data_IF_109874240733
#
_entry.id   IF_109874240733
#
_cell.length_a   1.000
_cell.length_b   1.000
_cell.length_c   1.000
_cell.angle_alpha   90.00
_cell.angle_beta   90.00
_cell.angle_gamma   90.00
#
_symmetry.space_group_name_H-M   'P 1'
#
loop_
_entity.id
_entity.type
_entity.pdbx_description
1 polymer ?
#
# COMPACT_ATOMS: atom_id res chain seq x y z
N UNK A 1 -9.07 -9.30 -9.33
CA UNK A 1 -9.53 -8.02 -10.44
C UNK A 1 -9.45 -6.17 -10.13
N UNK A 2 -10.05 -6.46 -8.92
CA UNK A 2 -10.54 -5.32 -8.22
C UNK A 2 -9.80 -4.06 -8.03
N UNK A 3 -8.55 -4.79 -7.09
CA UNK A 3 -7.73 -3.51 -7.27
C UNK A 3 -7.03 -3.21 -8.14
N UNK A 4 -6.39 -3.60 -9.36
CA UNK A 4 -5.94 -3.86 -10.53
C UNK A 4 -6.98 -2.64 -11.03
N UNK A 5 -8.14 -3.05 -11.21
CA UNK A 5 -8.98 -2.21 -12.41
C UNK A 5 -9.38 -0.86 -11.12
N UNK A 6 -9.17 -0.67 -9.74
CA UNK A 6 -9.28 0.45 -9.22
C UNK A 6 -7.89 1.69 -9.73
N UNK A 7 -6.82 0.67 -9.83
CA UNK A 7 -5.80 1.47 -10.16
C UNK A 7 -6.19 1.86 -11.56
N UNK A 8 -6.76 0.80 -12.59
CA UNK A 8 -6.99 1.27 -13.74
C UNK A 8 -7.73 2.88 -14.28
N UNK A 9 -8.68 2.37 -13.10
CA UNK A 9 -9.45 3.59 -13.27
C UNK A 9 -8.92 4.65 -13.16
N UNK A 10 -8.17 4.96 -11.99
CA UNK A 10 -7.84 6.31 -11.31
C UNK A 10 -6.46 6.64 -12.43
N UNK A 11 -6.00 5.62 -12.88
CA UNK A 11 -5.27 6.32 -13.89
C UNK A 11 -5.63 6.68 -15.35
N UNK A 12 -7.03 5.98 -15.85
CA UNK A 12 -7.17 6.07 -17.34
C UNK A 12 -8.34 7.68 -16.77
N UNK A 13 -8.89 8.07 -15.72
CA UNK A 13 -9.18 9.09 -15.69
C UNK A 13 -8.87 10.45 -15.24
N UNK A 14 -7.40 10.17 -14.85
CA UNK A 14 -6.35 11.15 -14.48
C UNK A 14 -6.62 11.80 -13.24
N UNK A 15 -7.12 10.93 -12.11
CA UNK A 15 -7.06 11.01 -11.07
C UNK A 15 -6.12 11.47 -10.10
N UNK A 16 -5.66 11.86 -9.01
CA UNK A 16 -4.61 11.93 -8.07
C UNK A 16 -4.65 10.25 -8.02
N UNK A 17 -2.98 9.87 -8.21
CA UNK A 17 -3.04 8.69 -7.76
C UNK A 17 -3.06 8.00 -6.46
N UNK A 18 -3.30 9.04 -5.65
CA UNK A 18 -3.21 8.95 -4.32
C UNK A 18 -4.68 8.50 -3.83
N UNK A 19 -5.71 8.80 -5.39
CA UNK A 19 -7.33 7.19 -4.70
C UNK A 19 -6.72 6.50 -5.11
N UNK A 20 -5.54 5.61 -5.43
CA UNK A 20 -5.58 3.77 -5.60
C UNK A 20 -5.85 3.67 -3.78
N UNK A 21 -5.39 4.72 -2.69
CA UNK A 21 -5.52 4.18 -1.86
C UNK A 21 -6.67 5.56 -0.55
N UNK A 22 -7.07 6.16 -0.90
CA UNK A 22 -7.74 7.22 -0.44
C UNK A 22 -9.25 7.50 -1.29
N UNK A 23 -9.53 6.65 -2.10
CA UNK A 23 -10.84 6.80 -2.64
C UNK A 23 -11.56 5.97 -1.63
N UNK A 24 -13.00 6.89 -1.79
CA UNK A 24 -14.42 6.37 -0.58
C UNK A 24 -15.12 5.71 -1.05
N UNK A 25 -14.92 4.79 -2.34
CA UNK A 25 -15.13 4.12 -3.60
C UNK A 25 -14.47 2.62 -3.59
N UNK A 26 -14.94 1.60 -3.84
CA UNK A 26 -14.48 0.72 -4.75
C UNK A 26 -14.95 0.98 -6.46
N UNK A 27 -14.41 0.02 -6.97
CA UNK A 27 -14.93 -0.60 -8.18
C UNK A 27 -15.34 -2.14 -8.73
N UNK A 28 -16.91 -2.01 -9.16
CA UNK A 28 -17.40 -3.13 -9.11
C UNK A 28 -18.32 -3.53 -10.76
N UNK A 29 -18.30 -4.31 -11.40
CA UNK A 29 -18.71 -4.58 -12.04
C UNK A 29 -19.60 -5.42 -11.84
N UNK A 30 -20.51 -6.43 -13.20
CA UNK A 30 -21.98 -7.01 -12.73
C UNK A 30 -21.86 -8.06 -11.90
N UNK A 31 -21.32 -8.67 -11.78
CA UNK A 31 -21.04 -9.67 -11.08
C UNK A 31 -21.16 -9.36 -9.82
N UNK A 32 -20.07 -8.32 -9.78
CA UNK A 32 -19.55 -7.98 -7.97
C UNK A 32 -20.53 -7.27 -7.78
N UNK A 33 -21.16 -6.34 -8.33
CA UNK A 33 -22.54 -5.47 -7.86
C UNK A 33 -23.57 -5.90 -7.41
N UNK A 34 -23.87 -6.99 -7.90
CA UNK A 34 -24.69 -8.11 -7.59
C UNK A 34 -24.56 -8.93 -5.72
N UNK A 35 -23.19 -9.64 -6.10
CA UNK A 35 -23.05 -9.91 -4.75
C UNK A 35 -23.27 -9.05 -3.44
N UNK A 36 -23.04 -7.56 -3.62
CA UNK A 36 -22.94 -6.11 -2.64
C UNK A 36 -24.39 -5.53 -2.60
N UNK A 37 -25.38 -6.36 -3.34
CA UNK A 37 -26.35 -6.07 -3.52
C UNK A 37 -26.73 -4.57 -3.94
N UNK A 38 -25.96 -4.16 -5.05
CA UNK A 38 -25.99 -3.05 -5.91
C UNK A 38 -26.91 -3.77 -7.03
N UNK A 39 -27.80 -2.72 -7.43
CA UNK A 39 -28.27 -2.86 -9.03
C UNK A 39 -27.32 -2.42 -9.72
N UNK A 40 -27.09 -3.62 -10.74
CA UNK A 40 -26.07 -3.19 -11.86
C UNK A 40 -26.14 -2.24 -13.05
N UNK A 41 -28.14 -2.02 -13.20
CA UNK A 41 -28.62 -1.49 -14.46
C UNK A 41 -28.01 0.14 -13.73
N UNK A 42 -28.39 0.35 -12.21
CA UNK A 42 -28.35 1.74 -12.10
C UNK A 42 -26.83 2.50 -11.82
N UNK A 43 -26.20 1.48 -12.26
CA UNK A 43 -24.38 1.42 -12.45
C UNK A 43 -24.50 1.89 -13.53
N UNK A 44 -24.85 1.33 -14.92
CA UNK A 44 -24.46 1.19 -16.19
C UNK A 44 -23.99 0.03 -16.66
N UNK A 45 -24.26 -0.85 -16.05
CA UNK A 45 -23.64 -2.44 -15.86
C UNK A 45 -24.98 -3.65 -16.43
N UNK A 46 -25.14 -3.13 -17.67
CA UNK A 46 -26.31 -3.86 -17.96
C UNK A 46 -26.25 -5.05 -18.62
N UNK A 47 -25.12 -5.46 -19.18
CA UNK A 47 -24.51 -6.90 -19.53
C UNK A 47 -24.25 -8.24 -18.58
N UNK A 48 -24.72 -9.07 -18.02
CA UNK A 48 -23.96 -10.11 -17.35
C UNK A 48 -22.92 -10.67 -17.74
N UNK A 49 -23.04 -10.68 -19.08
CA UNK A 49 -21.81 -11.59 -19.78
C UNK A 49 -20.23 -10.41 -19.49
N UNK A 50 -20.35 -8.97 -19.44
CA UNK A 50 -19.10 -8.68 -19.63
C UNK A 50 -18.91 -8.29 -18.66
N UNK A 51 -17.34 -9.14 -18.03
CA UNK A 51 -16.39 -8.96 -16.26
C UNK A 51 -15.51 -8.17 -16.67
N UNK A 52 -15.43 -7.39 -17.48
CA UNK A 52 -14.42 -6.30 -18.04
C UNK A 52 -14.89 -4.85 -17.62
N UNK A 53 -15.96 -4.21 -17.92
CA UNK A 53 -16.66 -3.15 -17.37
C UNK A 53 -16.69 -2.98 -16.05
N UNK A 54 -15.71 -1.97 -15.26
CA UNK A 54 -15.90 -1.75 -13.81
C UNK A 54 -16.64 -0.53 -13.98
N UNK A 55 -17.46 -0.50 -12.62
CA UNK A 55 -18.00 1.68 -12.23
C UNK A 55 -17.78 1.58 -10.82
N UNK A 56 -17.43 2.58 -10.29
CA UNK A 56 -17.24 3.29 -9.08
C UNK A 56 -18.01 3.08 -8.09
N UNK A 57 -18.54 2.94 -7.16
CA UNK A 57 -20.02 2.24 -5.97
C UNK A 57 -19.19 2.71 -4.92
N UNK A 58 -20.07 3.03 -4.06
CA UNK A 58 -19.96 2.93 -2.86
C UNK A 58 -20.85 1.70 -2.07
N UNK A 59 -20.29 0.90 -1.28
CA UNK A 59 -20.70 -0.41 -0.38
C UNK A 59 -21.48 0.14 0.93
N UNK A 60 -22.65 -0.36 1.44
CA UNK A 60 -23.22 -0.42 2.88
C UNK A 60 -22.97 -1.80 3.05
N UNK A 61 -23.33 -2.08 4.35
CA UNK A 61 -23.07 -3.31 4.76
C UNK A 61 -24.33 -3.24 6.33
N UNK A 62 -24.89 -3.86 6.32
CA UNK A 62 -26.00 -4.22 7.73
C UNK A 62 -25.61 -5.37 8.62
N UNK A 63 -25.14 -4.59 9.71
CA UNK A 63 -24.60 -5.46 10.80
C UNK A 63 -25.78 -5.22 12.02
N UNK A 64 -26.32 -6.22 12.70
CA UNK A 64 -27.20 -6.33 14.13
C UNK A 64 -28.09 -5.22 13.66
N UNK A 65 -29.02 -5.26 12.40
CA UNK A 65 -30.03 -4.74 11.99
C UNK A 65 -29.48 -3.16 11.72
N UNK A 66 -28.80 -2.66 11.34
CA UNK A 66 -27.83 -1.08 11.62
C UNK A 66 -27.22 -0.99 10.24
N UNK A 67 -27.43 -0.41 9.33
CA UNK A 67 -26.87 -0.37 7.88
C UNK A 67 -25.63 0.64 7.95
N UNK A 68 -24.15 0.33 7.86
CA UNK A 68 -23.19 0.74 7.99
C UNK A 68 -22.92 1.00 6.39
N UNK A 69 -22.23 2.39 6.62
CA UNK A 69 -21.35 2.89 5.05
C UNK A 69 -20.41 2.20 5.22
N UNK A 70 -19.20 1.43 3.65
CA UNK A 70 -18.23 0.87 4.29
C UNK A 70 -17.16 1.84 4.05
N UNK A 71 -16.21 2.16 5.23
CA UNK A 71 -15.34 2.87 5.26
C UNK A 71 -13.83 2.87 3.82
N UNK A 72 -14.35 3.11 2.49
CA UNK A 72 -13.77 2.52 1.81
C UNK A 72 -12.27 3.36 1.78
N UNK A 73 -11.08 2.72 2.02
CA UNK A 73 -9.74 3.56 1.59
C UNK A 73 -9.31 2.54 0.61
N UNK A 74 -9.34 2.91 -0.75
CA UNK A 74 -9.29 2.04 -1.87
C UNK A 74 -8.79 0.48 -1.88
N UNK A 75 -7.29 0.58 -2.32
CA UNK A 75 -6.96 -0.65 -2.11
C UNK A 75 -7.07 -1.74 -0.76
N UNK A 76 -6.78 -1.10 0.49
CA UNK A 76 -6.60 -1.17 1.63
C UNK A 76 -7.62 -1.84 2.01
N UNK A 77 -8.56 -1.41 1.92
CA UNK A 77 -10.31 -1.93 2.07
C UNK A 77 -11.05 -3.29 0.84
N UNK A 78 -10.48 -3.60 0.22
CA UNK A 78 -10.66 -4.49 -1.36
C UNK A 78 -10.66 -6.26 -0.43
N UNK A 79 -11.50 -6.65 -0.72
CA UNK A 79 -11.63 -8.08 -0.33
C UNK A 79 -10.17 -8.84 -0.80
N UNK A 80 -9.75 -9.06 -1.93
CA UNK A 80 -8.52 -9.51 -2.44
C UNK A 80 -7.25 -8.80 -2.00
N UNK A 81 -7.19 -7.62 -1.24
CA UNK A 81 -6.08 -7.26 -0.41
C UNK A 81 -6.35 -7.56 0.91
N UNK A 82 -7.38 -7.69 1.43
CA UNK A 82 -7.70 -8.28 3.06
C UNK A 82 -7.31 -9.66 2.99
N UNK A 83 -8.43 -10.46 1.90
CA UNK A 83 -7.92 -11.92 1.89
C UNK A 83 -6.50 -12.36 1.79
N UNK A 84 -6.10 -12.09 1.10
CA UNK A 84 -4.79 -11.73 0.70
C UNK A 84 -3.61 -11.73 2.00
N UNK A 85 -3.69 -11.58 2.54
CA UNK A 85 -3.31 -11.21 4.10
C UNK A 85 -4.43 -11.11 5.18
N UNK A 86 -4.66 -12.43 5.21
CA UNK A 86 -5.85 -12.62 6.66
C UNK A 86 -5.90 -11.97 7.68
N UNK A 87 -6.52 -11.22 8.80
CA UNK A 87 -5.77 -11.41 10.52
C UNK A 87 -6.00 -12.90 10.71
N UNK A 88 -5.24 -13.18 12.19
CA UNK A 88 -4.98 -14.47 12.97
C UNK A 88 -5.20 -13.47 14.68
N UNK A 89 -5.32 -14.95 15.35
CA UNK A 89 -5.11 -14.34 16.65
C UNK A 89 -3.90 -14.32 16.62
N UNK A 90 -2.98 -14.74 16.21
CA UNK A 90 -1.39 -14.31 16.23
C UNK A 90 -0.98 -13.09 15.53
N UNK A 91 -1.11 -12.93 14.32
CA UNK A 91 -0.38 -12.16 13.55
C UNK A 91 -1.03 -10.57 13.41
N UNK A 92 -2.79 -10.70 14.31
CA UNK A 92 -2.76 -9.35 14.64
C UNK A 92 -3.27 -8.31 13.67
N UNK A 93 -3.59 -8.84 12.41
CA UNK A 93 -3.47 -7.49 11.30
C UNK A 93 -1.97 -6.79 11.02
N UNK A 94 -0.60 -7.80 11.42
CA UNK A 94 0.51 -7.69 11.10
C UNK A 94 1.00 -7.70 9.98
N UNK A 95 0.73 -8.46 9.09
CA UNK A 95 0.69 -8.96 7.78
C UNK A 95 0.22 -7.99 6.80
N UNK A 96 -1.32 -7.44 6.98
CA UNK A 96 -1.73 -6.41 6.34
C UNK A 96 -0.85 -5.23 6.55
N UNK A 97 -0.53 -4.35 7.64
CA UNK A 97 0.21 -3.47 7.82
C UNK A 97 1.22 -3.69 6.93
N UNK A 98 2.09 -4.64 7.21
CA UNK A 98 3.83 -5.00 6.98
C UNK A 98 3.45 -4.84 5.19
N UNK A 99 2.21 -5.26 4.48
CA UNK A 99 2.13 -5.55 2.42
C UNK A 99 2.25 -3.56 2.58
N UNK A 100 1.38 -3.06 3.48
CA UNK A 100 0.65 -1.71 3.14
C UNK A 100 2.14 -1.05 3.06
N UNK A 101 3.12 -0.99 4.29
CA UNK A 101 4.64 -0.48 3.94
C UNK A 101 5.24 -0.96 2.91
N UNK A 102 5.55 -2.15 2.34
CA UNK A 102 6.55 -2.85 1.38
C UNK A 102 5.67 -2.05 -0.42
N UNK A 103 4.58 -2.30 -0.52
CA UNK A 103 3.97 -2.04 -1.36
C UNK A 103 3.38 -0.17 -1.99
N UNK A 104 3.15 0.75 -0.64
CA UNK A 104 3.18 1.58 -1.01
C UNK A 104 3.65 2.61 -0.23
N UNK A 105 4.77 2.08 0.66
CA UNK A 105 6.11 3.52 1.23
C UNK A 105 7.28 2.28 0.62
N UNK A 106 8.05 1.57 0.08
CA UNK A 106 8.92 0.92 -0.77
C UNK A 106 9.84 0.16 0.85
N UNK A 107 8.72 0.03 1.64
CA UNK A 107 9.85 -0.67 2.87
C UNK A 107 9.18 -2.19 3.31
N UNK A 108 10.30 -2.42 3.34
CA UNK A 108 10.12 -4.05 3.45
C UNK A 108 10.91 -4.21 5.02
N UNK A 109 9.96 -4.30 5.79
CA UNK A 109 10.38 -4.63 7.32
C UNK A 109 11.53 -5.64 7.63
N UNK A 110 11.29 -7.20 6.81
CA UNK A 110 12.14 -8.05 6.98
C UNK A 110 12.76 -7.77 6.22
N UNK A 111 12.79 -7.32 5.04
CA UNK A 111 14.00 -6.85 4.54
C UNK A 111 15.49 -6.16 5.58
N UNK A 112 14.85 -5.41 6.59
CA UNK A 112 15.73 -4.61 7.33
C UNK A 112 16.04 -5.42 8.61
N UNK A 113 15.46 -6.34 8.78
CA UNK A 113 16.06 -7.49 9.69
C UNK A 113 17.55 -7.96 9.37
N UNK A 114 18.83 -7.64 9.80
CA UNK A 114 20.16 -8.19 9.66
C UNK A 114 20.09 -9.66 9.70
N UNK A 115 19.62 -10.19 10.22
CA UNK A 115 19.63 -11.63 10.81
C UNK A 115 18.03 -11.96 11.69
N UNK A 116 18.23 -13.55 11.31
CA UNK A 116 17.00 -14.37 11.89
C UNK A 116 16.99 -14.04 13.66
N UNK A 117 15.62 -14.00 14.32
CA UNK A 117 15.95 -13.78 15.85
C UNK A 117 16.00 -15.06 16.15
N UNK A 118 17.08 -15.48 17.00
CA UNK A 118 16.98 -16.94 18.09
C UNK A 118 15.68 -17.13 18.72
N UNK A 119 14.83 -17.51 18.90
CA UNK A 119 14.25 -18.08 19.32
C UNK A 119 14.21 -17.81 20.74
N UNK A 120 15.04 -19.01 21.33
CA UNK A 120 15.93 -19.26 22.72
C UNK A 120 16.53 -17.62 23.24
N UNK A 121 16.86 -16.56 22.59
CA UNK A 121 16.88 -15.52 23.50
C UNK A 121 15.84 -14.27 23.85
N UNK A 122 14.54 -14.74 23.16
CA UNK A 122 13.00 -14.55 23.67
C UNK A 122 12.57 -15.13 24.79
N UNK A 123 12.47 -14.33 25.88
CA UNK A 123 12.39 -14.53 27.80
C UNK A 123 11.15 -13.68 27.84
N UNK A 124 10.74 -12.83 27.28
CA UNK A 124 9.31 -12.41 27.83
C UNK A 124 8.37 -13.04 27.44
N UNK A 125 7.33 -13.22 27.68
CA UNK A 125 6.05 -13.54 27.91
C UNK A 125 4.88 -12.34 26.65
N UNK A 126 5.92 -11.42 26.62
CA UNK A 126 5.08 -10.08 25.33
C UNK A 126 6.66 -9.84 24.10
N UNK A 127 6.91 -10.41 23.59
CA UNK A 127 8.21 -9.91 23.20
C UNK A 127 7.71 -8.72 22.12
N UNK A 128 7.51 -8.71 21.31
CA UNK A 128 6.80 -7.61 20.66
C UNK A 128 6.95 -6.00 21.36
N UNK A 129 6.58 -5.91 22.78
CA UNK A 129 6.82 -4.71 23.60
C UNK A 129 7.76 -4.88 24.52
N UNK A 130 8.33 -5.89 24.95
CA UNK A 130 9.28 -6.03 26.13
C UNK A 130 10.60 -6.26 25.65
N UNK A 131 11.10 -7.31 24.28
CA UNK A 131 12.08 -7.05 23.87
C UNK A 131 12.64 -6.65 22.88
N UNK A 132 13.98 -5.37 23.14
CA UNK A 132 14.62 -4.33 22.51
C UNK A 132 14.68 -4.88 20.82
N UNK A 133 15.43 -6.46 20.31
CA UNK A 133 15.20 -6.07 19.42
C UNK A 133 13.31 -6.42 18.26
N UNK A 134 12.73 -6.85 19.00
CA UNK A 134 11.43 -7.43 18.13
C UNK A 134 11.06 -5.73 18.27
N UNK A 135 11.23 -4.83 19.44
CA UNK A 135 10.29 -3.80 19.80
C UNK A 135 10.71 -3.13 18.06
N UNK A 136 11.57 -2.85 17.53
CA UNK A 136 12.71 -1.89 16.44
C UNK A 136 11.18 -2.11 15.64
N UNK A 137 10.92 -2.95 15.29
CA UNK A 137 9.77 -3.39 14.20
C UNK A 137 8.36 -2.81 14.25
N UNK A 138 8.24 -3.44 15.52
CA UNK A 138 6.83 -3.67 16.35
C UNK A 138 6.56 -2.25 16.60
N UNK A 139 7.19 -1.15 16.78
CA UNK A 139 6.66 0.08 17.57
C UNK A 139 6.40 1.29 16.19
N UNK A 140 6.45 0.67 14.94
CA UNK A 140 6.30 0.94 13.58
C UNK A 140 4.84 0.03 12.88
N UNK A 141 5.04 -1.44 13.20
CA UNK A 141 4.35 -2.06 12.46
C UNK A 141 2.58 -2.27 13.43
N UNK A 142 3.07 -2.28 14.66
CA UNK A 142 1.42 -2.65 15.59
C UNK A 142 0.64 -1.37 15.57
N UNK A 143 0.85 -0.42 15.58
CA UNK A 143 0.03 0.80 15.55
C UNK A 143 -0.48 0.83 14.05
N UNK A 144 0.15 0.46 13.21
CA UNK A 144 -0.61 0.37 11.24
C UNK A 144 -1.59 -0.88 11.43
N UNK A 145 -1.03 -1.72 12.10
CA UNK A 145 -2.08 -3.12 12.46
C UNK A 145 -3.03 -3.06 13.32
N UNK A 146 -3.05 -2.25 14.00
CA UNK A 146 -4.01 -1.56 14.97
C UNK A 146 -5.45 -0.86 14.36
N UNK A 147 -4.99 -0.20 12.92
CA UNK A 147 -5.75 0.81 12.06
C UNK A 147 -6.83 -0.26 10.92
N UNK A 148 -6.23 -1.52 11.30
CA UNK A 148 -7.06 -2.65 9.97
C UNK A 148 -7.72 -3.41 11.40
N UNK A 149 -7.96 -2.75 12.61
CA UNK A 149 -9.06 -3.68 13.65
C UNK A 149 -10.83 -3.61 13.50
N UNK A 150 -10.99 -2.83 12.70
CA UNK A 150 -12.62 -3.52 11.96
C UNK A 150 -12.30 -4.13 11.11
N UNK A 151 -11.63 -4.84 10.53
CA UNK A 151 -11.77 -5.37 9.26
C UNK A 151 -11.30 -7.20 9.50
N UNK A 152 -12.20 -8.03 9.70
CA UNK A 152 -12.87 -9.65 9.91
C UNK A 152 -11.31 -9.83 8.69
N UNK A 153 -10.94 -11.29 8.83
CA UNK A 153 -10.37 -12.58 8.45
C UNK A 153 -10.72 -12.10 7.34
N UNK A 154 -11.87 -12.40 6.75
CA UNK A 154 -12.78 -12.48 5.55
C UNK A 154 -12.90 -11.09 4.83
N UNK A 155 -12.26 -10.10 5.45
CA UNK A 155 -12.11 -9.32 4.61
C UNK A 155 -13.14 -8.29 5.04
N UNK A 156 -14.41 -8.74 5.78
CA UNK A 156 -15.74 -7.75 6.18
C UNK A 156 -15.28 -6.86 6.99
N UNK A 157 -15.74 -5.89 6.66
CA UNK A 157 -15.94 -4.67 7.65
C UNK A 157 -17.06 -5.16 8.75
N UNK A 158 -16.35 -4.76 10.16
CA UNK A 158 -17.26 -4.95 11.60
C UNK A 158 -17.09 -3.51 12.32
N UNK A 159 -18.19 -2.99 12.06
CA UNK A 159 -18.27 -1.33 13.06
C UNK A 159 -17.84 -1.39 14.72
N UNK A 160 -18.90 -3.05 14.83
CA UNK A 160 -19.54 -2.59 16.30
C UNK A 160 -18.38 -3.80 16.80
N UNK A 161 -17.24 -4.45 15.81
CA UNK A 161 -16.76 -5.44 16.99
C UNK A 161 -15.27 -4.80 17.69
N UNK A 162 -15.37 -5.25 18.85
CA UNK A 162 -14.46 -4.85 20.11
C UNK A 162 -13.53 -6.02 20.78
N UNK A 163 -13.61 -6.80 19.82
CA UNK A 163 -12.64 -8.15 20.34
C UNK A 163 -11.24 -7.75 20.25
N UNK A 164 -10.98 -6.38 19.27
CA UNK A 164 -9.46 -6.00 19.27
C UNK A 164 -9.05 -6.03 20.68
N UNK A 165 -7.42 -7.18 21.00
CA UNK A 165 -6.99 -7.01 22.00
C UNK A 165 -6.34 -5.83 22.58
N UNK A 166 -6.44 -5.68 24.04
CA UNK A 166 -5.88 -4.60 24.58
C UNK A 166 -4.63 -4.47 24.85
N UNK A 167 -3.71 -5.44 24.75
CA UNK A 167 -2.17 -5.43 24.38
C UNK A 167 -2.02 -4.80 23.21
N UNK A 168 -2.29 -4.44 21.97
CA UNK A 168 -2.30 -3.77 20.92
C UNK A 168 -2.51 -2.28 20.88
N UNK A 169 -0.99 -1.39 20.49
CA UNK A 169 -1.43 -0.03 20.54
C UNK A 169 -2.61 0.75 19.83
N UNK A 170 -2.67 1.38 20.37
CA UNK A 170 -3.89 2.46 19.57
C UNK A 170 -3.14 2.94 18.12
N UNK A 171 -4.40 2.77 17.03
CA UNK A 171 -4.14 2.91 15.70
C UNK A 171 -3.64 3.85 15.74
N UNK A 172 -2.36 4.11 14.55
CA UNK A 172 -1.54 5.11 14.80
C UNK A 172 -0.49 4.56 13.09
N UNK A 173 0.10 6.19 12.99
CA UNK A 173 1.41 5.90 11.88
C UNK A 173 2.35 7.23 12.24
N UNK A 174 3.74 6.49 11.94
CA UNK A 174 4.44 7.09 12.50
C UNK A 174 4.23 7.80 14.04
N UNK A 175 4.53 8.98 14.18
CA UNK A 175 3.90 9.54 15.76
C UNK A 175 2.44 10.08 15.90
N UNK A 176 2.01 9.79 14.85
CA UNK A 176 0.33 10.28 15.06
C UNK A 176 -0.18 8.97 15.28
N UNK A 177 -1.56 9.12 16.39
CA UNK A 177 -2.45 7.70 16.56
C UNK A 177 -4.12 8.54 16.51
N UNK A 178 -4.67 7.76 16.88
CA UNK A 178 -6.22 7.90 16.60
C UNK A 178 -6.56 7.62 17.98
N UNK A 179 -7.15 8.84 18.63
CA UNK A 179 -6.72 8.82 20.12
C UNK A 179 -8.61 8.71 20.42
N UNK A 180 -9.52 8.87 19.54
CA UNK A 180 -10.57 8.67 19.68
C UNK A 180 -11.05 7.03 19.23
N UNK A 181 -11.85 6.44 20.14
CA UNK A 181 -12.17 5.25 19.37
C UNK A 181 -13.60 5.38 18.62
N UNK A 182 -14.33 6.21 18.51
CA UNK A 182 -15.45 6.60 17.51
C UNK A 182 -14.90 6.66 16.42
N UNK A 183 -13.24 6.94 16.33
CA UNK A 183 -12.95 6.75 14.41
C UNK A 183 -12.02 5.76 14.33
N UNK A 184 -12.19 4.65 15.04
CA UNK A 184 -11.52 3.46 14.41
C UNK A 184 -12.19 2.88 13.82
N UNK A 185 -13.58 2.68 13.51
CA UNK A 185 -14.06 2.27 12.00
C UNK A 185 -13.47 2.88 10.76
N UNK A 186 -13.22 3.86 11.08
CA UNK A 186 -12.25 4.61 9.58
C UNK A 186 -10.91 4.89 9.68
N UNK A 187 -10.47 3.79 10.39
CA UNK A 187 -8.87 4.15 10.54
C UNK A 187 -8.27 3.71 9.55
N UNK A 188 -8.65 2.94 8.42
CA UNK A 188 -7.93 2.39 7.09
C UNK A 188 -8.20 3.80 6.06
N UNK A 189 -9.22 4.81 6.36
CA UNK A 189 -9.07 6.02 5.75
C UNK A 189 -8.38 6.77 6.26
N UNK A 190 -8.34 7.06 7.77
CA UNK A 190 -7.54 7.93 8.29
C UNK A 190 -5.18 7.58 7.63
N UNK A 191 -5.30 6.41 7.97
CA UNK A 191 -4.31 5.43 7.32
C UNK A 191 -3.75 6.08 6.27
N UNK A 192 -4.34 5.89 4.89
CA UNK A 192 -4.34 5.96 3.76
C UNK A 192 -3.77 7.37 3.18
N UNK A 193 -4.50 8.30 3.83
CA UNK A 193 -4.36 9.67 3.53
C UNK A 193 -2.86 9.74 4.15
N UNK A 194 -2.57 9.06 5.23
CA UNK A 194 -0.67 9.55 5.79
C UNK A 194 -0.23 8.79 5.38
N UNK A 195 -0.54 7.42 4.73
CA UNK A 195 0.54 6.89 3.70
C UNK A 195 0.39 7.90 2.41
N UNK A 196 -0.28 8.68 1.64
CA UNK A 196 -0.33 9.23 0.27
C UNK A 196 0.67 10.11 0.55
N UNK A 197 0.61 10.99 1.99
CA UNK A 197 1.36 11.74 2.25
C UNK A 197 2.59 12.34 2.96
N UNK A 198 2.97 10.67 3.05
CA UNK A 198 4.48 10.30 3.28
C UNK A 198 5.16 10.08 1.51
N UNK A 199 6.65 11.00 1.88
CA UNK A 199 7.05 10.76 0.57
C UNK A 199 7.97 9.78 0.12
N UNK A 200 7.83 8.60 1.08
CA UNK A 200 7.92 7.04 0.13
C UNK A 200 6.92 6.97 -0.72
N UNK A 201 5.78 7.40 -0.15
CA UNK A 201 4.94 7.40 -1.05
C UNK A 201 5.14 7.35 -3.03
N UNK A 202 5.48 8.25 -3.37
CA UNK A 202 6.06 8.74 -4.65
C UNK A 202 7.07 7.86 -4.90
N UNK A 203 7.98 7.39 -4.14
CA UNK A 203 9.42 6.38 -4.62
C UNK A 203 8.54 5.05 -4.89
N UNK A 204 7.65 4.84 -4.23
CA UNK A 204 6.87 3.30 -4.30
C UNK A 204 6.00 3.18 -5.28
N UNK A 205 5.86 4.24 -6.01
CA UNK A 205 5.16 4.42 -6.98
C UNK A 205 5.39 4.08 -8.21
N UNK A 206 6.97 5.01 -8.16
CA UNK A 206 8.06 5.23 -8.83
C UNK A 206 8.49 3.68 -9.27
N UNK A 207 9.38 3.16 -8.06
CA UNK A 207 9.22 1.78 -8.16
C UNK A 207 8.67 0.97 -8.39
N UNK A 208 7.62 0.63 -8.43
CA UNK A 208 6.30 -0.33 -9.10
C UNK A 208 6.74 0.20 -10.83
N UNK A 209 6.51 1.36 -11.20
CA UNK A 209 6.31 1.53 -12.26
C UNK A 209 7.63 1.39 -13.65
N UNK A 210 8.95 1.86 -12.86
CA UNK A 210 10.20 1.25 -13.09
C UNK A 210 10.57 -0.50 -12.95
N UNK A 211 9.78 -1.33 -12.17
CA UNK A 211 10.39 -2.54 -12.27
C UNK A 211 9.17 -3.10 -13.62
N UNK A 212 8.21 -2.62 -13.65
CA UNK A 212 6.77 -3.02 -14.65
C UNK A 212 7.11 -2.68 -15.89
N UNK A 213 8.55 -1.57 -16.40
CA UNK A 213 9.10 -0.79 -17.22
C UNK A 213 10.41 -1.64 -18.20
N UNK A 214 11.12 -1.92 -16.91
CA UNK A 214 12.41 -1.94 -16.88
C UNK A 214 12.40 -3.74 -16.83
N UNK A 215 11.34 -4.43 -16.34
CA UNK A 215 11.81 -5.54 -16.05
C UNK A 215 13.13 -5.80 -14.48
N UNK A 216 13.53 -5.08 -14.17
CA UNK A 216 14.26 -5.02 -12.89
C UNK A 216 14.22 -4.46 -12.23
N UNK A 217 15.12 -4.88 -10.62
CA UNK A 217 15.47 -3.29 -9.71
C UNK A 217 15.81 -2.31 -10.24
N UNK A 218 15.53 -1.08 -9.63
CA UNK A 218 16.70 0.14 -9.91
C UNK A 218 18.10 -0.12 -9.52
N UNK A 219 18.94 0.61 -9.54
CA UNK A 219 20.23 -0.07 -9.50
C UNK A 219 20.37 0.77 -7.53
N UNK A 220 20.96 0.06 -6.93
CA UNK A 220 21.62 -0.11 -5.33
C UNK A 220 22.77 0.76 -5.47
N UNK A 221 22.96 1.37 -4.55
CA UNK A 221 23.84 2.24 -4.69
C UNK A 221 25.15 0.44 -4.39
N UNK A 222 26.69 0.68 -5.10
CA UNK A 222 27.49 -0.09 -4.82
C UNK A 222 28.16 -0.45 -3.28
N UNK A 223 28.75 -1.64 -2.68
CA UNK A 223 29.39 -1.67 -1.68
C UNK A 223 30.74 -1.69 -2.34
N UNK A 224 31.43 -0.44 -0.85
CA UNK A 224 32.99 -0.08 -1.11
C UNK A 224 33.63 -0.80 -1.79
N UNK A 225 33.37 -2.38 -1.66
CA UNK A 225 34.39 -3.24 -2.01
C UNK A 225 34.33 -3.53 -3.25
N UNK A 226 33.39 -2.87 -3.86
CA UNK A 226 32.56 -3.30 -5.47
C UNK A 226 34.22 -2.71 -6.61
N UNK A 227 34.72 -3.70 -7.11
CA UNK A 227 35.57 -3.56 -8.37
C UNK A 227 35.16 -2.73 -9.06
N UNK A 228 33.74 -2.27 -9.70
CA UNK A 228 33.34 -1.12 -10.46
C UNK A 228 33.09 -0.20 -9.86
N UNK A 229 33.12 0.17 -8.41
CA UNK A 229 32.55 1.17 -7.38
C UNK A 229 32.53 2.57 -7.86
N UNK A 230 33.27 3.00 -8.56
CA UNK A 230 32.96 4.43 -9.35
C UNK A 230 32.61 4.87 -10.18
N UNK A 231 32.06 3.36 -11.14
CA UNK A 231 30.90 3.89 -12.60
C UNK A 231 29.56 3.12 -11.84
N UNK A 232 30.00 2.22 -11.28
CA UNK A 232 27.92 2.42 -10.34
C UNK A 232 27.76 3.14 -10.00
N UNK A 233 28.58 3.92 -9.17
CA UNK A 233 28.44 4.82 -8.44
C UNK A 233 27.70 5.91 -8.97
N UNK A 234 28.39 6.38 -10.09
CA UNK A 234 27.42 7.28 -10.96
C UNK A 234 27.04 6.87 -11.71
N UNK A 235 26.82 5.52 -11.90
CA UNK A 235 25.24 5.43 -12.58
C UNK A 235 24.19 5.47 -11.62
N UNK A 236 24.35 5.29 -10.32
CA UNK A 236 23.03 5.20 -9.11
C UNK A 236 22.70 6.55 -9.21
N UNK A 237 24.23 7.54 -9.08
CA UNK A 237 23.51 9.26 -9.21
C UNK A 237 22.86 9.43 -10.31
N UNK A 238 22.91 9.07 -11.40
CA UNK A 238 22.46 9.75 -12.70
C UNK A 238 20.83 8.83 -12.27
N UNK A 239 20.61 7.76 -12.04
CA UNK A 239 19.88 6.70 -11.95
C UNK A 239 18.97 7.91 -10.86
N UNK A 240 19.29 8.09 -9.73
CA UNK A 240 18.69 9.01 -8.48
C UNK A 240 18.50 10.60 -9.14
N UNK A 241 19.19 11.22 -10.00
CA UNK A 241 19.12 12.47 -10.64
C UNK A 241 17.89 12.41 -11.33
N UNK A 242 17.44 11.38 -12.17
CA UNK A 242 16.14 11.36 -12.96
C UNK A 242 15.27 11.37 -12.05
N UNK A 243 15.33 10.06 -11.09
CA UNK A 243 14.16 9.52 -10.40
C UNK A 243 13.95 11.01 -9.56
N UNK A 244 14.45 12.50 -9.04
CA UNK A 244 14.12 13.44 -8.55
C UNK A 244 13.60 14.06 -9.05
N UNK A 245 13.60 14.50 -10.48
CA UNK A 245 13.09 15.58 -11.69
C UNK A 245 11.88 14.68 -11.98
N UNK A 246 11.65 13.22 -11.63
CA UNK A 246 10.54 12.57 -12.16
C UNK A 246 9.59 12.68 -10.61
N UNK A 247 10.13 12.65 -9.61
CA UNK A 247 9.45 12.26 -8.16
C UNK A 247 8.51 13.67 -8.39
N UNK A 248 9.93 14.75 -8.45
CA UNK A 248 9.06 16.18 -8.21
C UNK A 248 7.68 16.66 -9.22
N UNK A 249 8.19 16.12 -10.36
CA UNK A 249 6.73 16.73 -11.34
C UNK A 249 5.50 15.71 -10.82
N UNK A 250 5.73 14.32 -10.42
CA UNK A 250 4.77 13.41 -9.84
C UNK A 250 4.10 14.32 -8.53
N UNK A 251 5.02 14.88 -8.14
CA UNK A 251 4.46 15.86 -6.84
C UNK A 251 3.59 16.64 -6.90
N UNK A 252 3.87 17.37 -7.75
CA UNK A 252 2.93 19.00 -8.63
C UNK A 252 1.65 18.32 -8.89
N UNK A 253 1.86 17.17 -9.82
CA UNK A 253 0.51 16.56 -10.86
C UNK A 253 -0.58 15.65 -9.73
N UNK A 254 0.62 14.99 -9.14
CA UNK A 254 -0.19 13.26 -8.79
C UNK A 254 -0.64 12.72 -10.01
N UNK A 255 -0.64 13.20 -10.80
CA UNK A 255 -0.50 12.30 -12.16
C UNK A 255 0.40 11.14 -12.04
N UNK A 256 -0.07 9.72 -12.36
CA UNK A 256 0.95 8.77 -12.51
C UNK A 256 1.88 8.35 -14.00
N UNK A 257 0.92 9.14 -14.84
CA UNK A 257 0.96 9.16 -16.15
C UNK A 257 2.63 10.06 -16.29
N UNK A 258 2.99 11.25 -15.50
CA UNK A 258 4.46 11.67 -15.62
C UNK A 258 5.21 11.13 -15.10
N UNK A 259 5.10 9.51 -14.37
CA UNK A 259 5.96 8.89 -13.97
C UNK A 259 6.19 8.12 -15.06
N UNK A 260 5.49 7.65 -15.61
CA UNK A 260 5.51 6.51 -16.87
C UNK A 260 6.21 7.55 -18.52
N UNK A 261 6.17 8.55 -17.99
CA UNK A 261 6.33 9.52 -19.00
C UNK A 261 7.73 10.11 -19.18
N UNK A 262 8.29 10.43 -17.76
CA UNK A 262 9.65 10.29 -17.62
C UNK A 262 10.79 9.21 -17.25
N UNK A 263 10.04 8.42 -17.43
CA UNK A 263 10.79 7.09 -17.37
C UNK A 263 10.77 6.57 -19.03
N UNK A 264 10.36 6.76 -19.65
CA UNK A 264 10.33 6.36 -21.14
C UNK A 264 11.19 7.26 -21.50
N UNK A 265 11.13 8.60 -21.12
CA UNK A 265 11.81 9.60 -22.11
C UNK A 265 13.32 9.73 -21.68
N UNK A 266 13.74 8.81 -20.93
CA UNK A 266 14.88 8.79 -19.99
C UNK A 266 15.79 8.00 -20.77
N UNK A 267 16.85 8.18 -20.17
CA UNK A 267 18.63 7.54 -20.49
C UNK A 267 18.34 5.92 -19.53
N UNK A 268 17.86 6.11 -18.75
CA UNK A 268 17.62 4.84 -17.91
C UNK A 268 16.35 3.60 -19.00
N UNK A 269 15.77 3.96 -19.56
CA UNK A 269 15.13 3.23 -20.50
C UNK A 269 15.28 2.58 -21.97
N UNK A 270 16.82 3.48 -22.12
CA UNK A 270 17.29 3.21 -23.42
C UNK A 270 19.37 2.32 -23.05
N UNK A 271 18.87 3.07 -21.80
CA UNK A 271 20.55 2.01 -21.41
C UNK A 271 20.51 0.47 -21.41
N UNK A 272 21.20 -0.28 -21.96
CA UNK A 272 21.66 -1.43 -22.68
C UNK A 272 21.93 -2.34 -20.77
N UNK A 273 22.87 -1.26 -20.12
CA UNK A 273 24.00 -1.31 -18.89
C UNK A 273 23.93 -0.57 -18.06
N UNK A 274 24.05 -0.22 -16.95
CA UNK A 274 24.18 0.59 -15.59
C UNK A 274 25.86 1.56 -15.95
N UNK A 275 26.77 0.93 -16.89
CA UNK A 275 27.74 1.54 -17.95
C UNK A 275 26.92 2.65 -19.00
N UNK A 276 25.82 2.62 -19.56
CA UNK A 276 25.64 3.08 -20.44
C UNK A 276 24.52 4.55 -19.61
N UNK A 277 24.68 4.73 -18.43
CA UNK A 277 24.01 5.98 -17.25
C UNK A 277 24.79 6.71 -17.26
N UNK A 278 26.62 6.92 -17.56
CA UNK A 278 27.30 7.54 -17.11
C UNK A 278 26.80 9.19 -18.08
N UNK A 279 27.39 10.36 -17.21
CA UNK A 279 26.91 11.65 -17.27
C UNK A 279 28.27 11.57 -18.64
N UNK A 280 27.64 12.44 -19.45
CA UNK A 280 28.55 12.82 -20.51
C UNK A 280 29.53 13.86 -20.25
#
# INVERSE_FOLDING_TARGET
AEPLELVAYVARNNKPFSEILTADYTVVNYQSAKVWGLDPAALGLGNPADYYSFKPAKLSVTRSGTPWQVPHAGILTTPTFLNRWPTTGTNLNRARARMTLKFFLATDLLAVAERPIDPSSVTSTNPTRDDAYCTSCHTVLDPMASTYQKWAANGLFQPSDTSWPVAMPQPGFGKQVINNVQQYPAGLQWLSARVTEDARFGVSVLTNVYRGLIGSEPLAYPAPEDPDFSSKQSAWQEQNRIFQRILAKFSETKNVKEIFKGLITSAIYRAGSAHDLQPA
#
